data_IF_190004374359
#
_entry.id   IF_190004374359
#
_cell.length_a   1.000
_cell.length_b   1.000
_cell.length_c   1.000
_cell.angle_alpha   90.00
_cell.angle_beta   90.00
_cell.angle_gamma   90.00
#
_symmetry.space_group_name_H-M   'P 1'
#
loop_
_entity.id
_entity.type
_entity.pdbx_description
1 polymer ?
#
# COMPACT_ATOMS: atom_id res chain seq x y z
N UNK A 1 -1.35 -9.44 7.42
CA UNK A 1 0.02 -9.67 6.47
C UNK A 1 1.06 -9.22 7.24
N UNK A 2 2.20 -9.97 7.55
CA UNK A 2 3.18 -9.91 8.11
C UNK A 2 4.04 -8.42 7.93
N UNK A 3 4.51 -7.69 9.11
CA UNK A 3 4.72 -6.43 8.81
C UNK A 3 6.24 -6.46 8.09
N UNK A 4 7.18 -7.01 7.65
CA UNK A 4 8.25 -7.11 7.23
C UNK A 4 8.11 -7.25 6.07
N UNK A 5 6.71 -8.13 5.33
CA UNK A 5 6.09 -8.45 3.58
C UNK A 5 5.69 -7.23 3.29
N UNK A 6 4.67 -6.55 4.21
CA UNK A 6 4.13 -5.66 4.15
C UNK A 6 5.24 -4.08 3.40
N UNK A 7 6.34 -4.55 4.15
CA UNK A 7 7.31 -3.23 3.97
C UNK A 7 7.46 -3.81 3.02
N UNK A 8 8.69 -4.76 2.34
CA UNK A 8 9.36 -5.12 1.29
C UNK A 8 8.29 -5.30 0.26
N UNK A 9 6.61 -5.78 -0.09
CA UNK A 9 5.94 -5.51 -1.24
C UNK A 9 5.89 -3.78 -1.49
N UNK A 10 5.76 -2.72 -0.29
CA UNK A 10 5.43 -1.34 -0.34
C UNK A 10 6.64 -0.78 -1.02
N UNK A 11 7.64 -1.70 -0.73
CA UNK A 11 8.78 -0.80 -1.66
C UNK A 11 9.47 -1.46 -3.02
N UNK A 12 8.54 -2.98 -3.49
CA UNK A 12 8.49 -3.04 -4.77
C UNK A 12 7.52 -2.29 -5.80
N UNK A 13 6.19 -2.43 -4.93
CA UNK A 13 5.69 -1.06 -5.51
C UNK A 13 5.81 -0.13 -5.82
N UNK A 14 6.36 0.87 -4.98
CA UNK A 14 6.77 1.87 -5.29
C UNK A 14 8.00 2.27 -6.27
N UNK A 15 8.49 1.04 -6.28
CA UNK A 15 9.98 1.23 -7.14
C UNK A 15 9.34 0.87 -8.18
N UNK A 16 8.17 0.36 -9.11
CA UNK A 16 7.63 -0.07 -10.34
C UNK A 16 6.84 1.47 -10.68
N UNK A 17 5.89 1.65 -9.97
CA UNK A 17 4.81 2.73 -10.11
C UNK A 17 5.17 3.92 -9.27
N UNK A 18 5.89 4.35 -9.08
CA UNK A 18 6.37 5.41 -8.47
C UNK A 18 5.03 6.00 -7.15
N UNK A 19 5.18 7.65 -7.53
CA UNK A 19 3.35 7.96 -6.94
C UNK A 19 2.72 7.43 -7.06
N UNK A 20 2.44 6.69 -8.55
CA UNK A 20 0.93 5.75 -8.63
C UNK A 20 1.05 4.23 -7.79
N UNK A 21 2.10 4.13 -7.13
CA UNK A 21 1.31 3.39 -6.20
C UNK A 21 1.00 2.92 -4.69
N UNK A 22 0.58 4.64 -4.16
CA UNK A 22 -0.22 4.42 -3.34
C UNK A 22 -1.64 5.08 -4.02
N UNK A 23 -1.90 5.38 -4.73
CA UNK A 23 -3.05 4.95 -5.46
C UNK A 23 -3.59 4.21 -6.20
N UNK A 24 -2.87 3.19 -6.63
CA UNK A 24 -2.99 1.43 -6.86
C UNK A 24 -3.42 0.89 -5.26
N UNK A 25 -2.53 0.94 -4.45
CA UNK A 25 -2.92 0.37 -3.08
C UNK A 25 -4.25 0.62 -2.43
N UNK A 26 -4.74 2.13 -2.14
CA UNK A 26 -5.89 2.76 -2.50
C UNK A 26 -7.16 1.87 -3.09
N UNK A 27 -6.51 1.83 -4.35
CA UNK A 27 -8.16 0.89 -5.33
C UNK A 27 -7.82 -0.26 -4.84
N UNK A 28 -7.04 -1.08 -4.28
CA UNK A 28 -7.43 -2.22 -4.35
C UNK A 28 -7.86 -2.47 -2.90
N UNK A 29 -7.51 -1.65 -2.11
CA UNK A 29 -8.34 -1.73 -0.55
C UNK A 29 -9.89 -1.81 -0.77
N UNK A 30 -10.55 -0.75 -1.83
CA UNK A 30 -11.46 -0.51 -1.67
C UNK A 30 -12.32 -1.38 -2.68
N UNK A 31 -11.16 -2.51 -3.62
CA UNK A 31 -11.73 -3.04 -4.46
C UNK A 31 -12.30 -4.41 -3.47
N UNK A 32 -11.23 -4.78 -2.44
CA UNK A 32 -10.80 -5.65 -1.49
C UNK A 32 -12.22 -5.57 -0.53
N UNK A 33 -12.70 -4.55 -0.04
CA UNK A 33 -14.03 -4.16 0.87
C UNK A 33 -15.21 -4.65 0.13
N UNK A 34 -15.28 -4.08 -1.54
CA UNK A 34 -16.47 -4.31 -2.24
C UNK A 34 -16.63 -5.91 -2.54
N UNK A 35 -15.16 -6.75 -2.67
CA UNK A 35 -15.38 -7.73 -2.52
C UNK A 35 -15.94 -8.88 -1.64
N UNK A 36 -15.85 -8.52 -0.02
CA UNK A 36 -16.18 -8.84 0.85
C UNK A 36 -15.14 -9.79 1.21
N UNK A 37 -13.99 -9.62 0.90
CA UNK A 37 -12.40 -9.29 1.41
C UNK A 37 -12.20 -8.37 2.24
N UNK A 38 -11.92 -7.90 3.99
CA UNK A 38 -11.85 -7.20 4.41
C UNK A 38 -10.27 -7.49 5.04
N UNK A 39 -9.90 -8.44 5.14
CA UNK A 39 -8.52 -9.06 5.47
C UNK A 39 -7.21 -8.51 4.28
N UNK A 40 -7.86 -8.51 3.19
CA UNK A 40 -6.74 -8.58 2.07
C UNK A 40 -7.48 -6.65 2.13
N UNK A 41 -8.33 -6.40 2.43
CA UNK A 41 -8.28 -4.42 2.45
C UNK A 41 -7.32 -4.34 3.05
N UNK A 42 -7.41 -4.81 4.33
CA UNK A 42 -6.21 -4.45 5.93
C UNK A 42 -5.19 -4.30 5.31
N UNK A 43 -4.45 -5.44 4.39
CA UNK A 43 -3.21 -5.21 3.99
C UNK A 43 -3.06 -4.56 2.80
N UNK A 44 -3.78 -4.40 2.05
CA UNK A 44 -3.39 -2.90 0.87
C UNK A 44 -3.69 -1.99 1.82
N UNK A 45 -3.67 -1.69 2.81
CA UNK A 45 -4.39 -0.29 3.61
C UNK A 45 -2.53 0.06 4.38
N UNK A 46 -2.15 -1.16 4.91
CA UNK A 46 -0.57 -1.44 5.62
C UNK A 46 0.26 -1.03 4.48
N UNK A 47 0.11 -1.72 3.28
CA UNK A 47 0.73 -1.56 2.03
C UNK A 47 1.11 0.27 1.64
N UNK A 48 -0.34 0.61 1.89
CA UNK A 48 -0.25 1.81 1.39
C UNK A 48 0.16 3.08 2.43
N UNK A 49 0.41 2.74 3.58
CA UNK A 49 0.68 3.41 4.74
C UNK A 49 2.38 3.30 4.75
N UNK A 50 2.89 1.92 4.04
CA UNK A 50 4.16 1.63 4.40
C UNK A 50 4.59 2.69 3.02
N UNK A 51 4.00 2.67 2.08
CA UNK A 51 4.53 3.72 0.66
C UNK A 51 4.55 4.98 1.23
N UNK A 52 3.51 5.48 1.75
CA UNK A 52 3.71 6.96 2.01
C UNK A 52 4.34 7.21 3.12
N UNK A 53 5.07 6.12 3.52
CA UNK A 53 6.72 6.44 4.26
C UNK A 53 7.78 6.36 3.46
N UNK A 54 7.38 5.34 2.65
CA UNK A 54 8.92 5.75 1.51
C UNK A 54 8.80 6.46 0.62
N UNK A 55 7.83 7.64 1.01
CA UNK A 55 7.84 8.90 0.26
C UNK A 55 8.80 9.82 1.07
N UNK A 56 9.00 9.69 2.21
CA UNK A 56 9.37 10.61 3.24
C UNK A 56 8.63 11.50 3.68
N UNK A 57 8.61 11.91 5.16
CA UNK A 57 7.89 13.18 4.65
C UNK A 57 8.29 14.45 4.17
N UNK A 58 7.04 14.84 3.00
CA UNK A 58 7.73 16.00 2.33
C UNK A 58 8.43 16.91 3.11
N UNK A 59 9.59 17.01 2.98
CA UNK A 59 10.89 17.94 3.00
C UNK A 59 10.22 19.33 3.00
N UNK A 60 9.86 20.20 3.72
CA UNK A 60 8.88 21.12 3.26
C UNK A 60 9.05 21.93 1.71
#
# INVERSE_FOLDING_TARGET
MEAIKTAEYARALYSAHGDQAEAEAARRARECVAAGRPEEADDWTAIRRAISGLRGPRQG
#
